data_IF_347138677306
#
_entry.id   IF_347138677306
#
_cell.length_a   1.000
_cell.length_b   1.000
_cell.length_c   1.000
_cell.angle_alpha   90.00
_cell.angle_beta   90.00
_cell.angle_gamma   90.00
#
_symmetry.space_group_name_H-M   'P 1'
#
loop_
_entity.id
_entity.type
_entity.pdbx_description
1 polymer ?
#
# COMPACT_ATOMS: atom_id res chain seq x y z
N UNK A 1 -15.67 2.28 -1.04
CA UNK A 1 -14.29 1.75 -1.20
C UNK A 1 -13.39 2.63 -0.68
N UNK A 2 -12.14 2.68 -0.08
CA UNK A 2 -11.29 3.86 0.19
C UNK A 2 -10.40 4.24 -0.68
N UNK A 3 -10.01 5.48 -1.59
CA UNK A 3 -9.57 5.92 -1.97
C UNK A 3 -7.22 5.19 -1.77
N UNK A 4 -7.35 4.84 -0.64
CA UNK A 4 -6.26 4.15 0.30
C UNK A 4 -6.40 2.56 -0.40
N UNK A 5 -7.63 1.97 -0.30
CA UNK A 5 -7.15 0.52 -0.47
C UNK A 5 -6.93 0.26 -2.10
N UNK A 6 -7.41 1.61 -2.96
CA UNK A 6 -7.07 1.42 -4.16
C UNK A 6 -5.78 1.36 -4.35
N UNK A 7 -5.07 2.52 -3.64
CA UNK A 7 -3.66 2.88 -3.65
C UNK A 7 -2.94 1.83 -3.55
N UNK A 8 -2.96 1.27 -2.54
CA UNK A 8 -2.11 0.05 -1.99
C UNK A 8 -1.81 -0.99 -2.89
N UNK A 9 -3.64 -1.16 -3.15
CA UNK A 9 -3.60 -2.22 -3.74
C UNK A 9 -2.63 -2.29 -5.20
N UNK A 10 -2.81 -1.77 -5.61
CA UNK A 10 -2.41 -0.86 -7.18
C UNK A 10 -0.71 -1.42 -7.16
N UNK A 11 -0.67 -0.47 -6.09
CA UNK A 11 1.32 -0.51 -5.77
C UNK A 11 1.64 -1.94 -5.05
N UNK A 12 1.04 -2.52 -4.30
CA UNK A 12 1.37 -3.82 -3.60
C UNK A 12 1.59 -5.14 -5.30
N UNK A 13 0.36 -4.87 -6.31
CA UNK A 13 0.62 -6.02 -6.85
C UNK A 13 1.41 -5.52 -8.60
N UNK A 14 2.06 -4.01 -8.46
CA UNK A 14 2.96 -3.88 -9.10
C UNK A 14 4.07 -4.83 -9.42
N UNK A 15 4.60 -5.31 -10.40
CA UNK A 15 5.75 -6.23 -10.85
C UNK A 15 7.01 -5.50 -10.36
N UNK A 16 7.26 -4.56 -10.18
CA UNK A 16 8.51 -3.87 -10.08
C UNK A 16 8.79 -3.56 -8.89
N UNK A 17 7.93 -3.14 -7.73
CA UNK A 17 8.21 -2.66 -6.74
C UNK A 17 7.24 -3.62 -5.72
N UNK A 18 5.66 -4.28 -6.32
CA UNK A 18 5.25 -5.04 -5.50
C UNK A 18 5.81 -6.32 -4.86
N UNK A 19 5.05 -6.71 -3.46
CA UNK A 19 5.36 -7.56 -2.78
C UNK A 19 6.64 -7.60 -2.03
N UNK A 20 6.87 -6.07 -1.93
CA UNK A 20 8.31 -6.03 -0.95
C UNK A 20 7.57 -5.64 0.36
N UNK A 21 8.40 -5.01 1.14
CA UNK A 21 7.61 -4.81 2.62
C UNK A 21 7.04 -3.97 2.95
N UNK A 22 6.28 -4.23 3.83
CA UNK A 22 5.16 -2.95 4.01
C UNK A 22 5.44 -1.62 3.89
N UNK A 23 6.77 -1.22 4.15
CA UNK A 23 7.48 -0.17 4.38
C UNK A 23 7.59 0.28 2.97
N UNK A 24 7.98 -0.58 1.64
CA UNK A 24 8.53 0.15 0.42
C UNK A 24 7.12 0.15 0.14
N UNK A 25 5.91 -0.25 0.40
CA UNK A 25 4.53 -0.45 -0.58
C UNK A 25 3.87 1.04 0.30
N UNK A 26 4.19 1.47 1.52
CA UNK A 26 3.67 2.79 2.04
C UNK A 26 4.59 3.58 1.53
N UNK A 27 5.84 4.04 1.12
CA UNK A 27 6.42 4.67 0.34
C UNK A 27 6.13 5.05 -0.62
N UNK A 28 5.74 4.01 -1.50
CA UNK A 28 5.06 4.76 -3.21
C UNK A 28 3.60 5.09 -2.63
N UNK A 29 3.09 4.31 -1.67
CA UNK A 29 1.88 5.03 -1.56
C UNK A 29 1.61 5.92 -1.60
N UNK A 30 2.49 6.60 -0.13
CA UNK A 30 2.45 7.46 0.15
C UNK A 30 3.06 8.60 -0.51
N UNK A 31 3.49 8.83 -1.86
CA UNK A 31 3.65 9.91 -2.45
C UNK A 31 2.40 9.69 -3.56
N UNK A 32 1.33 9.29 -3.72
CA UNK A 32 0.29 8.88 -4.75
C UNK A 32 -0.74 9.61 -3.61
N UNK A 33 -0.83 9.55 -2.56
CA UNK A 33 -1.89 9.47 -1.73
C UNK A 33 -1.24 10.14 -0.29
N UNK A 34 -1.02 10.93 -0.09
CA UNK A 34 -0.31 11.52 1.56
C UNK A 34 -0.72 11.20 2.54
N UNK A 35 -1.83 11.32 2.48
CA UNK A 35 -2.88 10.55 3.63
C UNK A 35 -2.59 8.90 4.52
N UNK A 36 -2.01 8.26 3.60
CA UNK A 36 -2.04 7.01 3.60
C UNK A 36 -0.43 7.00 4.62
N UNK A 37 -0.76 6.21 5.96
CA UNK A 37 0.27 5.38 7.19
C UNK A 37 0.61 4.47 6.66
N UNK A 38 1.42 4.35 7.37
CA UNK A 38 2.21 2.84 7.56
C UNK A 38 1.03 1.84 8.28
N UNK A 39 0.49 2.26 8.92
CA UNK A 39 -0.72 1.97 9.19
C UNK A 39 -1.35 1.15 8.62
N UNK A 40 -2.17 1.84 7.61
CA UNK A 40 -2.93 1.58 6.93
C UNK A 40 -2.62 0.73 5.95
N UNK A 41 -1.06 0.55 5.63
CA UNK A 41 -0.34 -0.41 4.64
C UNK A 41 -0.83 -1.81 5.27
N UNK A 42 0.25 -1.81 6.39
CA UNK A 42 -0.48 -3.00 7.38
C UNK A 42 -1.53 -3.38 7.73
N UNK A 43 -2.54 -2.68 7.78
CA UNK A 43 -3.48 -3.31 8.13
C UNK A 43 -4.32 -3.83 6.66
N UNK A 44 -4.13 -3.37 5.71
CA UNK A 44 -4.33 -3.80 4.34
C UNK A 44 -4.03 -5.67 3.85
N UNK A 45 -2.36 -5.18 4.01
CA UNK A 45 -1.77 -6.03 3.94
C UNK A 45 -2.14 -7.60 4.98
N UNK A 46 -2.78 -6.65 5.92
CA UNK A 46 -3.27 -8.43 7.25
C UNK A 46 -4.07 -9.24 6.46
N UNK A 47 -5.34 -8.13 5.96
CA UNK A 47 -6.40 -8.56 5.07
C UNK A 47 -6.45 -9.87 3.48
N UNK A 48 -5.25 -9.55 3.39
CA UNK A 48 -4.90 -10.52 2.52
C UNK A 48 -4.38 -11.92 2.65
N UNK A 49 -3.89 -11.90 3.99
CA UNK A 49 -3.57 -13.62 4.21
C UNK A 49 -4.43 -13.95 4.81
#
# INVERSE_FOLDING_TARGET
>A
MSDKDSVIRSIYYDKDDGFDSAIATYRKANKVLNTITVADVKSWLEKQT
#
